data_IF_697812324870
#
_entry.id   IF_697812324870
#
_cell.length_a   1.000
_cell.length_b   1.000
_cell.length_c   1.000
_cell.angle_alpha   90.00
_cell.angle_beta   90.00
_cell.angle_gamma   90.00
#
_symmetry.space_group_name_H-M   'P 1'
#
loop_
_entity.id
_entity.type
_entity.pdbx_description
1 polymer ?
#
# COMPACT_ATOMS: atom_id res chain seq x y z
N UNK A 1 -30.40 19.84 -1.34
CA UNK A 1 -29.12 19.74 -0.22
C UNK A 1 -29.48 18.57 -0.20
N UNK A 2 -28.39 17.65 -0.50
CA UNK A 2 -28.68 16.40 -0.44
C UNK A 2 -27.51 15.68 0.93
N UNK A 3 -28.59 15.25 2.22
CA UNK A 3 -28.00 14.89 3.30
C UNK A 3 -27.59 13.38 2.54
N UNK A 4 -26.65 12.74 2.64
CA UNK A 4 -26.10 11.13 2.58
C UNK A 4 -25.89 10.83 3.94
N UNK A 5 -26.81 9.90 3.79
CA UNK A 5 -26.70 8.99 5.16
C UNK A 5 -25.64 8.28 5.83
N UNK A 6 -25.48 8.62 6.61
CA UNK A 6 -24.40 7.39 7.67
C UNK A 6 -25.17 6.65 7.62
N UNK A 7 -24.88 5.19 6.96
CA UNK A 7 -25.33 4.06 7.07
C UNK A 7 -24.44 3.71 8.53
N UNK A 8 -24.93 3.56 9.72
CA UNK A 8 -24.72 2.85 10.56
C UNK A 8 -25.44 1.39 10.53
N UNK A 9 -24.67 0.37 10.62
CA UNK A 9 -25.03 -1.01 10.84
C UNK A 9 -23.72 -2.17 10.58
N UNK A 10 -23.13 -2.36 11.58
CA UNK A 10 -23.65 -3.95 12.17
C UNK A 10 -23.47 -5.05 11.32
N UNK A 11 -22.59 -5.23 10.82
CA UNK A 11 -22.09 -6.71 10.19
C UNK A 11 -21.38 -7.34 10.49
N UNK A 12 -21.44 -9.00 10.32
CA UNK A 12 -20.13 -9.92 11.17
C UNK A 12 -18.60 -9.50 10.43
N UNK A 13 -17.89 -9.73 11.62
CA UNK A 13 -16.82 -9.16 12.21
C UNK A 13 -15.69 -10.49 11.62
N UNK A 14 -15.85 -11.36 10.96
CA UNK A 14 -15.28 -12.37 11.13
C UNK A 14 -14.43 -12.95 9.27
N UNK A 15 -14.73 -11.86 7.85
CA UNK A 15 -14.41 -12.01 6.97
C UNK A 15 -14.26 -10.79 6.69
N UNK A 16 -14.19 -9.57 6.39
CA UNK A 16 -13.81 -8.12 5.90
C UNK A 16 -12.71 -7.61 6.25
N UNK A 17 -11.53 -7.26 5.71
CA UNK A 17 -10.51 -6.59 5.97
C UNK A 17 -10.80 -5.04 5.17
N UNK A 18 -10.37 -3.83 5.68
CA UNK A 18 -10.80 -2.57 5.62
C UNK A 18 -8.89 -2.34 5.36
N UNK A 19 -8.46 -1.85 4.26
CA UNK A 19 -7.41 -0.75 4.30
C UNK A 19 -7.46 0.45 4.17
N UNK A 20 -6.67 1.27 4.13
CA UNK A 20 -6.81 3.40 3.93
C UNK A 20 -5.79 3.24 3.23
N UNK A 21 -6.05 3.37 1.68
CA UNK A 21 -4.43 4.09 1.15
C UNK A 21 -4.82 5.62 0.96
N UNK A 22 -3.12 6.29 1.31
CA UNK A 22 -3.62 7.30 1.11
C UNK A 22 -3.00 7.69 -0.25
N UNK A 23 -3.22 8.79 -1.30
CA UNK A 23 -2.59 8.78 -2.50
C UNK A 23 -2.30 10.75 -2.40
N UNK A 24 -1.17 10.83 -2.78
CA UNK A 24 -0.61 12.17 -2.40
C UNK A 24 -0.20 12.71 -4.08
N UNK A 25 -0.14 14.08 -4.66
CA UNK A 25 0.85 14.89 -5.01
C UNK A 25 0.94 16.14 -4.70
N UNK A 26 2.19 17.00 -5.10
CA UNK A 26 2.24 18.20 -5.21
C UNK A 26 0.90 19.14 -4.82
N UNK A 27 -0.06 19.31 -5.57
CA UNK A 27 -1.25 19.33 -5.30
C UNK A 27 -2.79 18.87 -4.49
N UNK A 28 -2.60 17.84 -4.60
CA UNK A 28 -4.14 17.06 -4.03
C UNK A 28 -3.38 15.62 -3.35
N UNK A 29 -4.42 15.56 -2.15
CA UNK A 29 -4.27 14.52 -1.09
C UNK A 29 -5.96 13.61 -1.55
N UNK A 30 -5.86 12.55 -1.78
CA UNK A 30 -6.64 11.47 -1.85
C UNK A 30 -6.58 10.33 -0.78
N UNK A 31 -7.55 10.13 -0.42
CA UNK A 31 -7.94 8.80 0.57
C UNK A 31 -8.66 8.08 0.46
N UNK A 32 -8.45 6.50 -0.20
CA UNK A 32 -9.45 5.57 -0.69
C UNK A 32 -9.57 4.79 0.69
N UNK A 33 -10.57 3.97 0.87
CA UNK A 33 -11.06 2.90 1.59
C UNK A 33 -11.21 1.66 0.88
N UNK A 34 -10.52 0.63 1.13
CA UNK A 34 -10.65 -0.57 0.09
C UNK A 34 -11.36 -1.84 0.93
N UNK A 35 -11.86 -2.25 0.93
CA UNK A 35 -12.98 -3.29 1.73
C UNK A 35 -12.17 -4.74 0.66
N UNK A 36 -11.59 -5.15 1.69
CA UNK A 36 -11.23 -6.53 0.60
C UNK A 36 -12.05 -7.62 1.33
N UNK A 37 -13.17 -8.66 0.81
CA UNK A 37 -13.59 -9.83 0.77
C UNK A 37 -12.86 -11.11 0.35
N UNK A 38 -13.04 -12.13 1.23
CA UNK A 38 -12.21 -13.39 1.21
C UNK A 38 -13.30 -13.91 -0.18
N UNK A 39 -14.47 -13.63 -0.24
CA UNK A 39 -15.40 -14.33 -1.36
C UNK A 39 -16.52 -13.48 -2.58
N UNK A 40 -16.04 -12.21 -2.14
CA UNK A 40 -16.03 -11.56 -3.00
C UNK A 40 -14.86 -10.41 -3.23
N UNK A 41 -14.93 -9.64 -4.90
CA UNK A 41 -14.57 -8.96 -5.51
C UNK A 41 -14.01 -7.99 -3.99
N UNK A 42 -12.90 -7.46 -3.69
CA UNK A 42 -13.00 -5.81 -2.94
C UNK A 42 -13.44 -4.86 -3.41
N UNK A 43 -14.38 -4.01 -2.41
CA UNK A 43 -15.45 -2.87 -3.08
C UNK A 43 -14.70 -2.09 -2.85
N UNK A 44 -14.73 -0.93 -3.47
CA UNK A 44 -14.19 0.25 -3.20
C UNK A 44 -15.34 1.14 -3.18
N UNK A 45 -15.18 1.43 -1.35
CA UNK A 45 -16.03 2.16 -0.98
C UNK A 45 -15.32 3.42 -0.88
N UNK A 46 -15.35 4.25 -1.81
CA UNK A 46 -14.51 6.27 -1.54
C UNK A 46 -15.74 6.64 -0.86
N UNK A 47 -15.22 6.82 0.48
CA UNK A 47 -15.56 8.54 0.26
C UNK A 47 -14.12 9.44 -0.04
N UNK A 48 -14.50 10.04 -1.22
CA UNK A 48 -13.41 10.31 -1.79
C UNK A 48 -13.28 11.86 -0.89
N UNK A 49 -12.08 12.06 0.11
CA UNK A 49 -12.34 13.18 1.17
C UNK A 49 -10.89 13.84 0.62
N UNK A 50 -11.55 15.08 -0.07
CA UNK A 50 -10.05 15.91 -0.65
C UNK A 50 -9.63 16.84 0.82
N UNK A 51 -8.84 16.07 1.50
CA UNK A 51 -8.19 16.77 2.48
C UNK A 51 -7.69 17.83 1.91
N UNK A 52 -7.92 19.92 2.46
CA UNK A 52 -7.46 20.71 2.73
C UNK A 52 -6.60 21.15 2.93
N UNK A 53 -5.33 21.32 2.68
CA UNK A 53 -3.90 21.67 2.92
C UNK A 53 -2.71 20.55 2.34
N UNK A 54 -2.67 20.81 1.00
CA UNK A 54 -1.05 20.41 0.32
C UNK A 54 0.32 20.75 1.36
N UNK A 55 0.44 21.42 2.01
CA UNK A 55 1.85 20.96 3.35
C UNK A 55 1.54 20.07 4.15
N UNK A 56 0.93 20.37 5.17
CA UNK A 56 0.20 19.62 6.30
C UNK A 56 0.17 18.12 6.20
N UNK A 57 0.10 17.79 4.93
CA UNK A 57 -1.04 16.26 4.56
C UNK A 57 0.43 15.65 3.86
N UNK A 58 1.05 16.48 3.16
CA UNK A 58 2.20 15.71 2.40
C UNK A 58 3.11 16.01 3.03
N UNK A 59 3.80 16.57 4.44
CA UNK A 59 4.41 16.64 5.64
C UNK A 59 4.71 15.19 6.38
N UNK A 60 3.46 15.22 6.34
CA UNK A 60 2.46 13.76 7.13
C UNK A 60 2.96 12.65 6.34
N UNK A 61 2.37 13.00 5.07
CA UNK A 61 2.52 11.26 4.28
C UNK A 61 4.51 11.19 4.47
N UNK A 62 5.32 12.53 4.11
CA UNK A 62 6.63 12.23 4.28
C UNK A 62 6.99 11.96 5.45
N UNK A 63 6.66 11.95 6.47
CA UNK A 63 6.81 11.46 8.12
C UNK A 63 6.74 9.93 8.19
N UNK A 64 5.63 9.36 7.68
CA UNK A 64 5.15 7.98 7.90
C UNK A 64 6.30 7.42 6.60
N UNK A 65 6.26 7.70 5.76
CA UNK A 65 7.58 7.26 4.80
C UNK A 65 8.85 6.60 5.59
N UNK A 66 9.59 7.73 5.90
CA UNK A 66 10.78 7.86 7.20
C UNK A 66 10.50 6.99 8.31
N UNK A 67 8.93 6.96 9.25
CA UNK A 67 8.95 6.13 9.96
C UNK A 67 9.26 4.78 9.73
N UNK A 68 8.81 4.05 8.34
CA UNK A 68 8.64 3.03 8.31
C UNK A 68 10.12 2.76 7.73
N UNK A 69 10.59 3.30 6.95
CA UNK A 69 12.17 3.09 6.56
C UNK A 69 12.78 3.05 7.92
N UNK A 70 12.84 3.48 8.77
CA UNK A 70 13.57 3.32 10.19
C UNK A 70 13.19 1.98 10.81
N UNK A 71 11.92 1.72 10.48
CA UNK A 71 11.44 0.51 10.97
C UNK A 71 11.84 -0.95 10.72
N UNK A 72 12.03 -0.71 8.97
CA UNK A 72 12.34 -1.83 8.44
C UNK A 72 13.82 -1.83 8.65
N UNK A 73 14.92 -0.51 8.76
CA UNK A 73 16.21 -0.95 9.64
C UNK A 73 16.13 -1.91 10.72
N UNK A 74 15.76 -1.48 11.76
CA UNK A 74 15.91 -1.92 12.96
C UNK A 74 15.17 -3.53 12.83
N UNK A 75 13.99 -3.57 12.09
CA UNK A 75 13.89 -4.96 11.52
C UNK A 75 15.33 -6.12 11.20
N UNK A 76 16.14 -5.16 10.35
CA UNK A 76 16.81 -6.23 9.60
C UNK A 76 18.06 -6.08 10.47
N UNK A 77 18.56 -5.28 11.50
CA UNK A 77 19.19 -5.23 12.91
C UNK A 77 19.05 -6.67 13.52
N UNK A 78 17.70 -6.83 13.97
CA UNK A 78 17.15 -7.82 14.94
C UNK A 78 17.11 -9.12 13.87
N UNK A 79 17.31 -9.46 13.04
CA UNK A 79 17.08 -10.38 12.26
C UNK A 79 18.79 -11.02 11.53
N UNK A 80 19.35 -9.82 11.49
CA UNK A 80 20.96 -9.79 11.02
C UNK A 80 21.88 -11.52 11.42
N UNK A 81 22.66 -11.96 10.51
CA UNK A 81 23.50 -13.02 10.69
C UNK A 81 22.78 -14.05 9.96
N UNK A 82 21.49 -14.32 10.51
CA UNK A 82 21.26 -15.87 9.28
C UNK A 82 20.03 -15.35 8.16
N UNK A 83 20.12 -14.38 8.02
CA UNK A 83 19.70 -14.47 6.58
C UNK A 83 20.55 -14.08 5.61
N UNK A 84 19.94 -13.75 3.94
CA UNK A 84 20.71 -14.02 3.44
C UNK A 84 21.26 -12.72 2.92
N UNK A 85 22.71 -12.61 2.94
CA UNK A 85 23.27 -11.12 2.65
C UNK A 85 23.06 -10.07 1.56
N UNK A 86 22.29 -10.56 0.95
CA UNK A 86 21.53 -9.43 0.08
C UNK A 86 20.26 -8.45 0.30
N UNK A 87 19.21 -8.74 1.49
CA UNK A 87 18.54 -8.34 1.52
C UNK A 87 18.42 -6.85 2.61
N UNK A 88 17.66 -5.89 1.35
CA UNK A 88 17.73 -4.58 1.42
C UNK A 88 16.78 -4.59 2.75
N UNK A 89 15.68 -4.67 3.13
CA UNK A 89 14.60 -4.40 3.64
C UNK A 89 13.91 -5.67 4.20
N UNK A 90 12.84 -5.48 5.45
CA UNK A 90 12.80 -6.66 6.12
C UNK A 90 11.12 -6.25 6.47
N UNK A 91 9.78 -6.50 6.13
CA UNK A 91 9.08 -5.86 6.70
C UNK A 91 8.05 -7.67 8.08
N UNK A 92 8.08 -7.84 9.23
CA UNK A 92 7.84 -8.91 10.34
C UNK A 92 6.01 -8.75 10.00
N UNK A 93 5.32 -10.04 10.41
CA UNK A 93 3.88 -10.31 9.94
C UNK A 93 3.96 -9.62 11.76
N UNK A 94 2.38 -9.16 12.00
CA UNK A 94 1.77 -8.95 13.64
C UNK A 94 2.46 -9.93 14.31
N UNK A 95 2.09 -11.39 14.26
CA UNK A 95 2.51 -12.15 14.98
C UNK A 95 4.00 -12.76 14.76
N UNK A 96 4.64 -11.81 14.14
CA UNK A 96 6.27 -12.23 14.05
C UNK A 96 6.69 -13.83 13.74
N UNK A 97 5.94 -14.83 12.84
CA UNK A 97 6.08 -15.51 12.56
C UNK A 97 6.64 -15.85 10.85
N UNK A 98 5.93 -14.70 10.49
CA UNK A 98 6.14 -14.58 9.38
C UNK A 98 7.59 -13.29 8.58
N UNK A 99 8.05 -13.09 7.69
CA UNK A 99 9.00 -12.34 7.19
C UNK A 99 8.48 -12.24 5.50
N UNK A 100 7.69 -10.82 5.33
CA UNK A 100 8.59 -10.44 4.00
C UNK A 100 9.65 -9.68 3.84
N UNK A 101 10.44 -10.07 2.90
CA UNK A 101 11.85 -9.35 2.81
C UNK A 101 11.77 -9.06 1.22
N UNK A 102 13.16 -8.04 1.14
CA UNK A 102 12.98 -7.84 -0.68
C UNK A 102 14.65 -7.29 -0.75
N UNK A 103 15.18 -7.44 -1.43
CA UNK A 103 16.51 -7.22 -2.25
C UNK A 103 16.58 -6.24 -3.17
N UNK A 104 15.89 -5.80 -3.54
CA UNK A 104 16.18 -3.96 -4.29
C UNK A 104 15.57 -3.29 -3.29
N UNK A 105 16.75 -2.26 -3.48
CA UNK A 105 16.82 -1.10 -2.31
C UNK A 105 15.51 0.10 -2.64
N UNK A 106 14.56 0.14 -1.62
CA UNK A 106 13.36 0.86 -2.79
C UNK A 106 13.89 2.76 -2.95
N UNK A 107 15.08 2.78 -2.18
CA UNK A 107 15.38 4.25 -1.93
C UNK A 107 16.29 4.22 -3.34
N UNK A 108 16.61 3.42 -4.21
CA UNK A 108 17.18 3.57 -5.73
C UNK A 108 16.50 2.60 -6.76
N UNK A 109 15.82 1.61 -6.52
CA UNK A 109 15.21 0.92 -7.48
C UNK A 109 13.98 0.49 -7.06
N UNK A 110 13.18 0.22 -8.07
CA UNK A 110 11.41 -0.22 -7.54
C UNK A 110 11.37 -1.45 -7.20
N UNK A 111 10.85 -1.44 -6.29
CA UNK A 111 10.72 -3.17 -5.90
C UNK A 111 9.49 -3.63 -6.52
N UNK A 112 10.11 -5.21 -7.20
CA UNK A 112 9.34 -5.96 -7.95
C UNK A 112 9.08 -7.36 -7.40
N UNK A 113 10.49 -7.52 -6.94
CA UNK A 113 9.81 -9.04 -6.14
C UNK A 113 10.25 -8.79 -4.78
N UNK A 114 9.54 -9.91 -3.91
CA UNK A 114 9.48 -10.07 -2.35
C UNK A 114 9.69 -11.41 -2.18
N UNK A 115 10.11 -12.00 -1.10
CA UNK A 115 9.99 -13.53 -0.60
C UNK A 115 9.81 -13.68 0.90
N UNK A 116 8.63 -14.19 1.14
CA UNK A 116 7.94 -14.90 2.24
C UNK A 116 8.77 -15.81 2.57
N UNK A 117 9.44 -15.51 4.22
CA UNK A 117 9.99 -16.49 4.76
C UNK A 117 9.26 -16.81 6.73
N UNK A 118 9.41 -18.61 6.57
CA UNK A 118 9.37 -18.15 8.22
C UNK A 118 10.66 -17.87 9.20
N UNK A 119 9.53 -16.68 9.73
CA UNK A 119 10.77 -16.08 10.74
C UNK A 119 11.46 -16.78 12.16
N UNK A 120 11.05 -17.71 11.90
CA UNK A 120 11.67 -18.93 13.18
C UNK A 120 12.88 -20.04 12.48
N UNK A 121 12.46 -20.61 11.45
CA UNK A 121 13.38 -21.20 10.46
C UNK A 121 14.01 -20.62 9.48
N UNK A 122 13.50 -19.53 9.18
CA UNK A 122 14.31 -18.75 8.20
C UNK A 122 14.39 -19.67 6.99
N UNK A 123 13.18 -20.22 6.58
CA UNK A 123 13.39 -21.05 5.18
C UNK A 123 12.19 -20.49 4.63
N UNK A 124 12.67 -20.03 3.07
CA UNK A 124 11.90 -19.50 2.42
C UNK A 124 10.12 -20.30 2.07
N UNK A 125 9.28 -19.81 1.98
CA UNK A 125 7.75 -20.22 1.68
C UNK A 125 7.80 -20.17 0.37
N UNK A 126 7.46 -18.91 -0.07
CA UNK A 126 7.40 -18.41 -1.04
C UNK A 126 8.11 -17.28 -1.97
N UNK A 127 7.64 -16.87 -3.32
CA UNK A 127 8.03 -15.68 -3.66
C UNK A 127 7.07 -15.49 -4.65
N UNK A 128 7.11 -13.74 -4.50
CA UNK A 128 5.83 -13.15 -5.30
C UNK A 128 6.49 -11.97 -6.16
N UNK A 129 6.56 -12.06 -7.34
CA UNK A 129 6.92 -11.23 -8.31
C UNK A 129 5.43 -10.27 -8.55
N UNK A 130 5.82 -9.35 -8.75
CA UNK A 130 5.23 -8.06 -9.33
C UNK A 130 5.18 -7.50 -11.08
N UNK A 131 4.09 -7.31 -11.44
CA UNK A 131 4.07 -6.88 -13.10
C UNK A 131 4.45 -5.39 -12.59
N UNK A 132 3.70 -4.71 -12.04
CA UNK A 132 3.97 -3.00 -11.62
C UNK A 132 5.01 -3.52 -10.47
N UNK A 133 5.08 -1.75 -10.13
CA UNK A 133 6.12 -1.71 -9.05
C UNK A 133 5.69 -1.70 -7.69
N UNK A 134 5.87 -2.51 -6.51
CA UNK A 134 5.60 -2.03 -5.27
C UNK A 134 5.66 -1.01 -4.51
N UNK A 135 5.01 -0.28 -4.36
CA UNK A 135 5.40 1.41 -3.37
C UNK A 135 5.06 0.92 -2.36
N UNK A 136 3.84 0.58 -1.73
CA UNK A 136 3.82 -0.31 -0.21
C UNK A 136 3.23 -1.23 0.06
N UNK A 137 3.14 -2.03 1.23
CA UNK A 137 2.66 -3.14 1.68
C UNK A 137 2.29 -2.85 3.08
N UNK A 138 1.41 -4.20 3.05
CA UNK A 138 0.75 -3.94 4.80
C UNK A 138 -0.03 -5.32 5.14
N UNK A 139 0.32 -6.06 6.20
CA UNK A 139 0.12 -7.34 6.82
C UNK A 139 -1.89 -6.85 7.11
N UNK A 140 -2.56 -7.89 7.21
CA UNK A 140 -3.69 -8.03 7.83
C UNK A 140 -3.25 -8.65 9.47
N UNK A 141 -4.11 -7.67 10.52
CA UNK A 141 -3.74 -7.77 11.66
C UNK A 141 -3.81 -9.39 12.47
N UNK A 142 -4.34 -10.15 11.48
CA UNK A 142 -4.03 -12.09 11.97
C UNK A 142 -2.96 -11.95 11.18
N UNK A 143 -2.15 -11.52 10.82
CA UNK A 143 -1.13 -12.45 9.41
C UNK A 143 -1.52 -13.24 8.42
N UNK A 144 -2.95 -13.38 7.85
CA UNK A 144 -3.10 -13.94 7.29
C UNK A 144 -3.50 -13.34 5.38
N UNK A 145 -3.09 -12.30 5.72
CA UNK A 145 -3.11 -11.40 4.10
C UNK A 145 -2.36 -10.22 4.13
N UNK A 146 -1.54 -10.51 2.80
CA UNK A 146 -0.27 -9.72 2.53
C UNK A 146 -1.34 -8.39 1.60
N UNK A 147 -1.08 -7.18 1.41
CA UNK A 147 -1.86 -6.33 0.44
C UNK A 147 -0.61 -5.45 -0.21
N UNK A 148 -0.42 -5.35 -0.98
CA UNK A 148 0.53 -4.47 -1.84
C UNK A 148 -0.46 -3.19 -2.32
N UNK A 149 0.39 -2.17 -2.39
CA UNK A 149 -0.03 -1.27 -3.25
C UNK A 149 0.91 -1.03 -4.37
N UNK A 150 0.32 -1.71 -5.73
CA UNK A 150 1.48 -1.66 -6.99
C UNK A 150 1.22 -0.17 -7.82
N UNK A 151 2.29 0.43 -8.37
CA UNK A 151 2.08 1.59 -9.22
C UNK A 151 2.70 1.03 -10.70
N UNK A 152 1.65 1.06 -11.77
CA UNK A 152 1.70 0.98 -12.60
C UNK A 152 1.94 2.88 -13.52
N UNK A 153 3.33 3.09 -14.19
CA UNK A 153 3.66 4.21 -14.41
C UNK A 153 3.50 3.58 -16.22
N UNK A 154 3.22 4.63 -16.62
CA UNK A 154 3.19 5.54 -17.96
C UNK A 154 3.10 6.86 -18.83
N UNK A 155 3.43 7.05 -19.70
CA UNK A 155 3.80 8.55 -20.39
C UNK A 155 1.89 8.81 -20.35
N UNK A 156 1.48 9.97 -20.19
CA UNK A 156 0.37 10.74 -20.58
C UNK A 156 0.39 10.74 -22.19
N UNK A 157 -0.55 10.07 -22.88
CA UNK A 157 -0.88 10.26 -24.13
C UNK A 157 -1.72 11.03 -25.02
N UNK A 158 -2.19 11.86 -24.19
CA UNK A 158 -2.82 13.18 -24.61
C UNK A 158 -2.13 14.04 -25.81
N UNK A 159 -3.36 14.89 -26.39
CA UNK A 159 -1.98 15.33 -27.17
C UNK A 159 -1.08 16.68 -26.16
N UNK A 160 -1.44 16.97 -25.54
CA UNK A 160 -0.61 17.76 -24.44
C UNK A 160 0.40 17.13 -24.02
N UNK A 161 0.30 15.83 -23.53
CA UNK A 161 0.98 14.93 -23.11
C UNK A 161 2.35 14.19 -24.31
N UNK A 162 1.40 13.97 -25.82
CA UNK A 162 2.59 13.73 -26.88
C UNK A 162 3.48 15.19 -27.29
N UNK A 163 2.97 16.57 -26.76
CA UNK A 163 3.42 17.71 -26.75
C UNK A 163 4.76 17.70 -26.13
N UNK A 164 4.62 17.87 -24.90
CA UNK A 164 5.78 17.69 -23.88
C UNK A 164 6.41 16.42 -23.64
N UNK A 165 6.05 14.79 -24.51
CA UNK A 165 6.70 14.05 -24.33
C UNK A 165 8.10 14.52 -25.70
N UNK A 166 7.47 14.91 -26.79
CA UNK A 166 8.31 15.56 -27.82
C UNK A 166 9.48 16.75 -27.56
N UNK A 167 8.89 17.25 -26.30
CA UNK A 167 9.69 18.35 -26.29
C UNK A 167 10.78 17.86 -24.90
N UNK A 168 10.83 16.65 -24.86
CA UNK A 168 11.63 16.11 -23.32
C UNK A 168 11.34 16.02 -22.58
N UNK A 169 9.88 16.11 -21.99
CA UNK A 169 9.44 17.00 -20.75
C UNK A 169 8.13 15.91 -20.88
N UNK A 170 8.10 14.39 -20.92
CA UNK A 170 7.12 14.07 -20.39
C UNK A 170 6.22 14.12 -19.48
N UNK A 171 4.91 13.80 -19.59
CA UNK A 171 4.29 14.05 -17.86
C UNK A 171 4.00 12.41 -17.89
N UNK A 172 4.16 11.94 -16.63
CA UNK A 172 4.10 10.22 -16.19
C UNK A 172 2.67 10.88 -15.69
N UNK A 173 2.36 9.39 -15.91
CA UNK A 173 0.78 8.87 -14.81
C UNK A 173 0.89 7.70 -14.32
N UNK A 174 0.39 7.74 -13.61
CA UNK A 174 0.25 6.82 -12.32
C UNK A 174 -1.14 5.69 -12.53
N UNK A 175 -1.11 4.45 -12.13
CA UNK A 175 -2.20 4.12 -11.87
C UNK A 175 -2.34 2.92 -11.41
N UNK A 176 -2.83 3.15 -9.74
CA UNK A 176 -2.60 2.00 -8.41
C UNK A 176 -3.85 1.60 -8.71
N UNK A 177 -2.73 0.22 -8.02
CA UNK A 177 -3.94 -1.51 -7.91
C UNK A 177 -3.20 -1.73 -6.44
N UNK A 178 -4.24 -2.04 -6.25
CA UNK A 178 -4.11 -2.95 -4.75
C UNK A 178 -3.99 -4.43 -5.27
N UNK A 179 -3.52 -5.30 -4.68
CA UNK A 179 -3.20 -6.69 -4.80
C UNK A 179 -3.10 -7.02 -3.19
N UNK A 180 -4.00 -7.92 -3.02
CA UNK A 180 -3.95 -9.01 -2.09
C UNK A 180 -4.09 -10.41 -2.30
N UNK A 181 -2.73 -10.54 -1.29
CA UNK A 181 -2.56 -12.54 -1.43
C UNK A 181 -2.92 -12.96 -0.35
N UNK A 182 -4.10 -14.13 0.10
CA UNK A 182 -4.22 -15.06 1.15
C UNK A 182 -2.76 -15.74 1.50
N UNK A 183 -2.13 -15.52 2.40
CA UNK A 183 -0.93 -16.71 2.57
C UNK A 183 -1.02 -17.82 3.14
N UNK A 184 -2.18 -18.42 3.35
CA UNK A 184 -2.56 -19.85 3.44
C UNK A 184 -2.94 -20.77 2.34
N UNK A 185 -3.65 -19.41 1.36
CA UNK A 185 -4.10 -20.46 -0.02
C UNK A 185 -3.71 -20.23 -1.57
N UNK A 186 -2.82 -19.13 -0.61
CA UNK A 186 -1.53 -18.42 -1.86
C UNK A 186 -2.48 -17.69 -3.02
N UNK A 187 -3.86 -17.59 -2.76
CA UNK A 187 -5.00 -16.67 -3.96
C UNK A 187 -4.87 -15.43 -3.55
N UNK A 188 -4.83 -15.19 -4.56
CA UNK A 188 -4.16 -13.40 -5.28
C UNK A 188 -5.34 -13.07 -5.69
N UNK A 189 -5.29 -11.45 -5.58
CA UNK A 189 -7.08 -11.10 -5.80
C UNK A 189 -6.15 -9.52 -6.55
N UNK A 190 -6.52 -8.84 -7.17
CA UNK A 190 -6.16 -7.52 -7.88
C UNK A 190 -6.92 -6.54 -8.71
N UNK A 191 -7.02 -5.30 -8.32
CA UNK A 191 -7.93 -3.84 -8.40
C UNK A 191 -7.32 -2.90 -9.07
N UNK A 192 -7.49 -2.41 -9.86
CA UNK A 192 -7.17 -0.73 -10.01
C UNK A 192 -8.06 -0.45 -9.32
N UNK A 193 -7.53 0.65 -8.30
CA UNK A 193 -7.91 2.04 -7.79
C UNK A 193 -8.51 3.00 -8.09
N UNK A 194 -7.64 3.57 -8.85
CA UNK A 194 -7.52 5.13 -9.38
C UNK A 194 -6.41 5.01 -10.73
N UNK A 195 -6.90 5.42 -11.78
CA UNK A 195 -6.32 5.39 -13.25
C UNK A 195 -6.15 6.85 -13.39
N UNK A 196 -4.52 7.21 -13.82
CA UNK A 196 -4.57 8.48 -14.84
C UNK A 196 -3.99 9.14 -13.49
N UNK A 197 -3.44 9.19 -12.57
CA UNK A 197 -3.27 9.73 -11.39
C UNK A 197 -1.78 10.84 -11.79
N UNK A 198 -1.55 12.04 -11.78
CA UNK A 198 -0.39 12.64 -12.13
C UNK A 198 0.33 13.01 -10.95
N UNK A 199 1.73 12.67 -11.43
CA UNK A 199 3.16 12.75 -10.53
C UNK A 199 2.67 12.16 -9.04
N UNK A 200 2.67 10.83 -8.39
CA UNK A 200 1.86 10.84 -7.55
C UNK A 200 2.35 9.73 -6.52
N UNK A 201 2.54 9.73 -5.12
CA UNK A 201 3.18 8.35 -4.65
C UNK A 201 1.36 8.23 -3.79
N UNK A 202 1.67 6.95 -3.24
CA UNK A 202 0.71 6.51 -2.73
C UNK A 202 1.38 5.28 -1.49
N UNK A 203 0.43 5.08 -0.23
CA UNK A 203 0.58 4.64 0.43
C UNK A 203 -0.18 4.00 1.23
N UNK A 204 -0.30 2.75 2.48
CA UNK A 204 -1.40 1.99 3.11
C UNK A 204 -1.31 2.84 4.66
N UNK A 205 -2.29 4.03 5.06
CA UNK A 205 -2.28 4.07 6.34
C UNK A 205 -3.36 3.60 7.13
N UNK A 206 -2.57 3.19 8.16
CA UNK A 206 -3.36 2.88 9.92
C UNK A 206 -4.38 4.22 10.02
N UNK A 207 -5.36 3.97 9.32
CA UNK A 207 -6.65 4.72 10.43
C UNK A 207 -6.21 4.72 12.00
N UNK A 208 -5.61 5.64 12.76
CA UNK A 208 -5.98 6.18 14.15
C UNK A 208 -7.50 6.38 14.04
N UNK A 209 -7.98 5.06 14.54
CA UNK A 209 -9.89 5.14 15.03
C UNK A 209 -9.21 6.10 16.64
N UNK A 210 -9.41 7.35 16.38
CA UNK A 210 -10.04 7.85 17.34
C UNK A 210 -11.50 6.91 17.05
N UNK A 211 -11.77 6.50 17.79
CA UNK A 211 -12.98 6.28 18.43
C UNK A 211 -13.50 7.65 18.76
N UNK A 212 -14.11 8.26 18.31
CA UNK A 212 -14.86 9.66 18.49
C UNK A 212 -15.68 8.96 19.95
N UNK A 213 -15.06 9.34 21.42
CA UNK A 213 -15.81 9.15 22.17
C UNK A 213 -16.97 9.56 22.47
N UNK A 214 -18.02 8.27 22.77
CA UNK A 214 -19.04 8.99 23.58
C UNK A 214 -20.08 10.17 23.89
N UNK A 215 -20.59 10.29 22.91
CA UNK A 215 -21.59 11.68 22.73
C UNK A 215 -22.79 10.82 23.40
N UNK A 216 -23.01 10.77 24.69
CA UNK A 216 -24.61 10.33 25.45
C UNK A 216 -25.39 11.96 25.21
#
# INVERSE_FOLDING_TARGET
MFFYLIVPNVFSAENKQVVTVWLTNFSKSLKYFVRIDKTSAPVLVSNKQRISGAGDDFAKFTSIIKDREQERKEAIFQYHGNLPANIKWIYPSPNRKLLIVGFEDPSFFPIKSIVLFNAITLVQITSFKANDYISDLRWSKDSKIIVFLEVKTHIDKSLKGLFYAISGHPIPKNTFIVRAIDIRTLREQRIEILSDFNYGEGLFVDDVEKQHGNVR
#
